data_IF_443335703457
#
_entry.id   IF_443335703457
#
_cell.length_a   1.000
_cell.length_b   1.000
_cell.length_c   1.000
_cell.angle_alpha   90.00
_cell.angle_beta   90.00
_cell.angle_gamma   90.00
#
_symmetry.space_group_name_H-M   'P 1'
#
loop_
_entity.id
_entity.type
_entity.pdbx_description
1 polymer ?
#
# COMPACT_ATOMS: atom_id res chain seq x y z
N UNK A 1 -17.92 -36.89 21.67
CA UNK A 1 -18.64 -36.08 21.40
C UNK A 1 -17.84 -34.62 21.81
N UNK A 2 -17.04 -33.67 21.60
CA UNK A 2 -15.78 -33.19 22.31
C UNK A 2 -15.19 -32.14 20.48
N UNK A 3 -15.68 -31.19 20.10
CA UNK A 3 -14.84 -30.19 19.33
C UNK A 3 -14.63 -28.73 20.15
N UNK A 4 -13.99 -28.50 21.37
CA UNK A 4 -13.57 -27.43 21.89
C UNK A 4 -12.28 -27.37 21.28
N UNK A 5 -12.74 -26.50 20.08
CA UNK A 5 -11.63 -25.09 19.25
C UNK A 5 -12.33 -23.97 19.09
N UNK A 6 -12.11 -23.21 20.30
CA UNK A 6 -12.37 -21.60 20.04
C UNK A 6 -11.39 -21.60 19.00
N UNK A 7 -12.08 -20.73 17.85
CA UNK A 7 -11.39 -19.70 16.81
C UNK A 7 -11.17 -18.91 17.07
N UNK A 8 -10.00 -18.05 17.63
CA UNK A 8 -9.53 -17.19 18.71
C UNK A 8 -9.64 -16.34 17.57
N UNK A 9 -10.53 -14.84 17.38
CA UNK A 9 -10.45 -13.62 16.68
C UNK A 9 -9.01 -13.42 16.63
N UNK A 10 -8.20 -13.20 15.72
CA UNK A 10 -7.24 -12.59 15.96
C UNK A 10 -7.59 -11.15 15.99
N UNK A 11 -7.73 -10.60 17.05
CA UNK A 11 -7.36 -9.15 17.41
C UNK A 11 -5.97 -8.44 17.55
N UNK A 12 -5.58 -8.02 16.57
CA UNK A 12 -4.06 -7.97 16.60
C UNK A 12 -3.48 -6.85 15.76
N UNK A 13 -4.04 -5.37 16.25
CA UNK A 13 -3.75 -4.00 15.35
C UNK A 13 -4.59 -3.99 14.16
N UNK A 14 -4.05 -3.40 13.42
CA UNK A 14 -4.08 -3.07 12.36
C UNK A 14 -2.82 -3.43 11.70
N UNK A 15 -2.57 -5.02 10.98
CA UNK A 15 -1.93 -5.45 10.71
C UNK A 15 -1.60 -4.92 9.08
N UNK A 16 -0.86 -3.62 9.00
CA UNK A 16 -0.26 -3.36 7.91
C UNK A 16 -0.22 -3.95 6.70
N UNK A 17 -0.85 -4.63 6.20
CA UNK A 17 -1.03 -5.47 4.87
C UNK A 17 0.63 -5.03 4.36
N UNK A 18 1.47 -6.53 4.64
CA UNK A 18 2.61 -6.51 4.00
C UNK A 18 2.45 -6.24 2.16
N UNK A 19 3.75 -5.90 1.42
CA UNK A 19 3.70 -5.12 0.25
C UNK A 19 3.44 -6.37 -0.82
N UNK A 20 3.92 -7.57 -0.34
CA UNK A 20 4.13 -8.71 -1.04
C UNK A 20 2.44 -9.35 -0.61
N UNK A 21 1.66 -9.03 0.43
CA UNK A 21 0.24 -9.73 0.76
C UNK A 21 -0.58 -8.76 -0.14
N UNK A 22 -0.85 -7.53 -0.28
CA UNK A 22 -1.07 -6.72 -1.55
C UNK A 22 -0.90 -7.48 -2.33
N UNK A 23 0.10 -7.95 -3.11
CA UNK A 23 0.28 -8.53 -4.48
C UNK A 23 0.00 -9.57 -4.67
N UNK A 24 -0.11 -10.55 -3.55
CA UNK A 24 -0.50 -11.60 -3.49
C UNK A 24 -2.59 -11.81 -4.33
N UNK A 25 -2.68 -10.50 -3.77
CA UNK A 25 -4.36 -10.15 -3.47
C UNK A 25 -5.00 -9.49 -5.03
N UNK A 26 -4.41 -9.55 -5.89
CA UNK A 26 -4.05 -8.81 -7.22
C UNK A 26 -4.73 -7.30 -7.18
N UNK A 27 -4.28 -6.59 -6.08
CA UNK A 27 -5.11 -5.21 -5.97
C UNK A 27 -3.76 -4.53 -6.54
N UNK A 28 -4.06 -3.20 -6.91
CA UNK A 28 -3.47 -2.21 -7.11
C UNK A 28 -2.97 -1.56 -5.57
N UNK A 29 -1.32 -0.94 -5.91
CA UNK A 29 -0.83 -0.11 -5.15
C UNK A 29 -1.75 1.37 -5.16
N UNK A 30 -1.88 2.25 -4.37
CA UNK A 30 -2.03 3.62 -4.00
C UNK A 30 -1.31 4.51 -3.78
N UNK A 31 -1.01 5.35 -4.12
CA UNK A 31 -0.62 6.53 -3.27
C UNK A 31 -1.70 7.73 -3.19
N UNK A 32 -1.54 8.22 -2.02
CA UNK A 32 -2.54 9.12 -1.71
C UNK A 32 -1.97 10.48 -0.85
N UNK A 33 -1.84 12.01 -1.72
CA UNK A 33 -0.85 12.53 -0.90
C UNK A 33 -2.49 13.64 -0.32
N UNK A 34 -1.89 14.53 0.99
CA UNK A 34 -2.83 15.26 1.55
C UNK A 34 -3.27 16.33 0.76
N UNK A 35 -2.41 16.80 -0.46
CA UNK A 35 -3.17 17.55 -1.22
C UNK A 35 -4.32 17.08 -2.15
N UNK A 36 -4.76 15.89 -2.15
CA UNK A 36 -5.57 15.71 -2.70
C UNK A 36 -5.36 14.48 -3.90
N UNK A 37 -4.19 14.62 -4.33
CA UNK A 37 -3.39 13.62 -5.71
C UNK A 37 -3.62 12.62 -5.31
N UNK A 38 -3.62 11.66 -5.86
CA UNK A 38 -3.58 10.07 -6.44
C UNK A 38 -2.89 9.92 -7.19
N UNK A 39 -2.14 8.57 -7.03
CA UNK A 39 -1.38 8.16 -8.04
C UNK A 39 -1.10 6.28 -7.95
N UNK A 40 -1.29 5.59 -8.94
CA UNK A 40 -1.19 4.13 -8.91
C UNK A 40 0.60 4.08 -8.62
N UNK A 41 1.00 3.35 -7.73
CA UNK A 41 2.26 3.09 -7.54
C UNK A 41 2.71 1.48 -8.08
N UNK A 42 3.92 1.33 -8.92
CA UNK A 42 4.21 0.13 -8.94
C UNK A 42 5.04 -0.29 -7.98
N UNK A 43 4.31 -1.62 -7.50
CA UNK A 43 5.50 -2.19 -6.72
C UNK A 43 6.56 -2.75 -6.74
N UNK A 44 7.13 -3.20 -7.94
CA UNK A 44 8.04 -3.98 -7.99
C UNK A 44 9.58 -3.74 -8.18
N UNK A 45 9.81 -2.55 -8.17
CA UNK A 45 11.02 -1.60 -7.61
C UNK A 45 11.45 -1.68 -6.18
N UNK A 46 10.28 -1.92 -5.42
CA UNK A 46 10.49 -2.50 -3.64
C UNK A 46 10.78 -3.92 -3.76
N UNK A 47 9.95 -4.48 -4.53
CA UNK A 47 9.76 -5.80 -4.40
C UNK A 47 11.58 -6.69 -4.77
N UNK A 48 12.29 -6.15 -6.02
CA UNK A 48 12.84 -6.21 -6.41
C UNK A 48 14.00 -5.56 -5.72
N UNK A 49 14.01 -4.95 -4.81
CA UNK A 49 14.95 -4.48 -3.93
C UNK A 49 15.09 -5.57 -1.98
N UNK A 50 14.23 -5.92 -2.46
CA UNK A 50 13.58 -6.74 -0.94
C UNK A 50 12.77 -6.21 0.19
N UNK A 51 12.16 -5.43 -0.27
CA UNK A 51 11.45 -3.89 0.57
C UNK A 51 9.86 -5.00 0.28
N UNK A 52 9.87 -6.08 0.26
CA UNK A 52 8.08 -6.56 0.17
C UNK A 52 7.59 -6.91 1.44
N UNK A 53 8.35 -7.57 2.12
CA UNK A 53 8.44 -7.85 3.41
C UNK A 53 8.38 -6.33 4.54
N UNK A 54 8.54 -5.26 3.90
CA UNK A 54 8.32 -4.06 4.77
C UNK A 54 6.33 -3.54 4.71
N UNK A 55 6.12 -2.73 5.73
CA UNK A 55 4.80 -2.80 6.15
C UNK A 55 4.69 -1.05 4.84
N UNK A 56 3.80 -0.80 4.23
CA UNK A 56 3.26 0.15 3.40
C UNK A 56 3.84 1.16 4.22
N UNK A 57 3.47 1.58 5.23
CA UNK A 57 3.87 2.49 5.81
C UNK A 57 5.05 3.38 5.98
N UNK A 58 6.24 2.17 6.20
CA UNK A 58 7.39 2.71 5.61
C UNK A 58 7.70 2.95 4.47
N UNK A 59 7.09 2.67 3.41
CA UNK A 59 7.60 3.43 2.10
C UNK A 59 6.38 4.14 1.80
N UNK A 60 6.19 4.68 2.48
CA UNK A 60 5.40 5.72 2.50
C UNK A 60 6.02 7.30 2.23
N UNK A 61 7.35 7.13 3.06
CA UNK A 61 8.54 8.39 3.12
C UNK A 61 9.17 8.18 1.91
N UNK A 62 9.30 6.72 1.20
CA UNK A 62 9.14 7.30 -0.53
C UNK A 62 9.29 7.41 -1.59
N UNK A 63 8.09 8.24 -1.36
CA UNK A 63 7.32 8.80 -1.97
C UNK A 63 7.54 9.70 -2.19
N UNK A 64 6.94 10.75 -3.21
CA UNK A 64 7.20 12.37 -3.30
C UNK A 64 6.21 12.81 -3.99
N UNK A 65 5.60 13.96 -3.76
CA UNK A 65 4.27 14.08 -4.75
C UNK A 65 4.94 15.44 -5.39
N UNK A 66 4.26 15.84 -6.63
CA UNK A 66 4.50 16.95 -7.46
C UNK A 66 4.13 18.32 -6.94
N UNK A 67 2.95 18.30 -5.66
CA UNK A 67 3.09 19.34 -5.13
C UNK A 67 4.35 19.86 -3.56
N UNK A 68 5.50 19.22 -3.96
CA UNK A 68 6.50 19.25 -2.67
C UNK A 68 6.28 17.84 -1.41
N UNK A 69 5.34 17.82 -1.55
CA UNK A 69 5.41 16.30 -0.62
C UNK A 69 5.96 15.36 -0.53
N UNK A 70 6.88 15.26 0.45
CA UNK A 70 7.90 14.10 0.70
C UNK A 70 7.56 13.11 1.48
N UNK A 71 5.96 12.89 1.45
CA UNK A 71 5.39 11.64 2.74
C UNK A 71 3.91 11.63 1.03
N UNK A 72 3.42 9.99 0.95
CA UNK A 72 2.29 9.80 0.29
C UNK A 72 1.53 8.77 1.53
N UNK A 73 0.51 9.02 1.89
CA UNK A 73 -0.55 7.61 2.05
C UNK A 73 -0.27 6.18 1.51
N UNK A 74 0.08 5.27 1.27
CA UNK A 74 -0.02 4.38 0.73
C UNK A 74 -1.26 3.49 1.40
N UNK A 75 -2.05 3.28 -0.03
CA UNK A 75 -3.41 2.22 0.17
C UNK A 75 -3.55 1.19 -0.86
N UNK A 76 -4.10 0.12 -0.04
CA UNK A 76 -4.22 -1.39 -1.45
C UNK A 76 -5.72 -0.97 -1.80
N UNK A 77 -6.06 -0.84 -3.16
CA UNK A 77 -7.15 -0.74 -3.67
C UNK A 77 -7.31 -2.09 -4.82
N UNK A 78 -8.99 -2.20 -5.14
CA UNK A 78 -8.74 -3.39 -5.81
C UNK A 78 -8.39 -2.50 -7.09
N UNK A 79 -8.51 -3.83 -8.43
CA UNK A 79 -7.66 -3.26 -9.78
C UNK A 79 -8.87 -2.52 -10.26
N UNK A 80 -10.35 -2.66 -10.49
CA UNK A 80 -10.80 -2.46 -10.92
C UNK A 80 -11.38 -0.64 -10.40
N UNK A 81 -10.73 -0.12 -9.19
CA UNK A 81 -10.50 1.34 -9.08
C UNK A 81 -9.61 1.83 -9.75
N UNK A 82 -10.21 3.06 -10.72
CA UNK A 82 -9.68 3.99 -11.69
C UNK A 82 -9.20 5.29 -11.10
N UNK A 83 -8.08 5.85 -11.60
CA UNK A 83 -7.77 6.88 -10.69
C UNK A 83 -8.86 8.07 -11.15
N UNK A 84 -9.56 8.66 -9.99
CA UNK A 84 -10.41 9.70 -10.42
C UNK A 84 -9.27 11.15 -10.37
N UNK A 85 -8.51 11.35 -10.08
CA UNK A 85 -8.11 12.57 -9.89
C UNK A 85 -6.15 12.18 -10.79
N UNK A 86 -6.03 12.71 -11.53
CA UNK A 86 -4.95 12.70 -11.83
C UNK A 86 -3.64 11.73 -11.76
N UNK A 87 -3.39 10.86 -12.04
CA UNK A 87 -2.72 9.86 -12.69
C UNK A 87 -1.38 9.85 -12.73
N UNK A 88 -0.58 10.16 -12.06
CA UNK A 88 0.99 10.15 -12.19
C UNK A 88 1.63 11.69 -11.12
N UNK A 89 0.80 11.77 -10.51
CA UNK A 89 1.18 13.51 -9.21
C UNK A 89 2.39 12.39 -8.20
N UNK A 90 2.43 11.33 -7.97
CA UNK A 90 3.36 10.86 -6.95
C UNK A 90 4.54 9.98 -7.89
N UNK A 91 5.39 9.44 -7.55
CA UNK A 91 6.40 8.56 -7.81
C UNK A 91 7.36 8.35 -6.47
N UNK A 92 7.95 7.08 -6.94
CA UNK A 92 8.45 6.26 -6.04
C UNK A 92 9.90 7.59 -6.04
N UNK A 93 10.41 8.03 -5.13
CA UNK A 93 11.98 8.17 -4.93
C UNK A 93 13.04 7.54 -4.52
N UNK A 94 14.42 7.31 -4.87
CA UNK A 94 15.32 6.11 -4.42
C UNK A 94 15.87 6.86 -3.11
#
# INVERSE_FOLDING_TARGET
MADGASHRVFEGWPAWPRLSQALAARSSLWAVCRCGREAVIDPRPWVGQGLGRQATAHLETRLRCICGARRARLEIRGLAEAPTRGAGAIHIFR
#
